data_IF_154949844288
#
_entry.id   IF_154949844288
#
_cell.length_a   1.000
_cell.length_b   1.000
_cell.length_c   1.000
_cell.angle_alpha   90.00
_cell.angle_beta   90.00
_cell.angle_gamma   90.00
#
_symmetry.space_group_name_H-M   'P 1'
#
loop_
_entity.id
_entity.type
_entity.pdbx_description
1 polymer ?
#
# COMPACT_ATOMS: atom_id res chain seq x y z
N UNK A 1 -3.88 -65.55 3.79
CA UNK A 1 -3.96 -65.92 2.63
C UNK A 1 -2.69 -67.41 2.05
N UNK A 2 -1.54 -66.24 2.42
CA UNK A 2 -0.09 -67.60 2.16
C UNK A 2 0.00 -68.26 3.14
N UNK A 3 -0.37 -68.24 4.01
CA UNK A 3 -0.48 -69.21 5.52
C UNK A 3 -1.68 -70.09 5.24
N UNK A 4 -2.81 -69.93 4.49
CA UNK A 4 -3.73 -70.79 4.18
C UNK A 4 -3.32 -72.04 3.22
N UNK A 5 -2.37 -71.53 2.26
CA UNK A 5 -1.86 -72.52 1.32
C UNK A 5 -1.04 -74.31 1.43
N UNK A 6 -0.38 -73.85 2.77
CA UNK A 6 0.17 -74.71 3.30
C UNK A 6 -1.19 -75.76 4.32
N UNK A 7 -2.27 -75.53 4.19
CA UNK A 7 -3.44 -76.65 4.49
C UNK A 7 -4.29 -76.76 3.64
N UNK A 8 -3.99 -76.33 2.42
CA UNK A 8 -5.26 -76.98 1.35
C UNK A 8 -4.73 -78.63 1.46
N UNK A 9 -5.93 -79.32 1.02
CA UNK A 9 -5.27 -80.79 0.84
C UNK A 9 -5.11 -81.52 -0.52
N UNK A 10 -4.37 -82.75 -0.43
CA UNK A 10 -3.49 -82.24 -1.90
C UNK A 10 -4.10 -82.60 -3.36
N UNK A 11 -5.53 -83.12 -3.10
CA UNK A 11 -6.45 -83.40 -4.19
C UNK A 11 -7.08 -82.23 -4.78
N UNK A 12 -6.71 -81.56 -4.18
CA UNK A 12 -7.34 -79.75 -4.12
C UNK A 12 -6.51 -78.61 -4.81
N UNK A 13 -5.44 -78.90 -4.38
CA UNK A 13 -4.05 -78.27 -4.18
C UNK A 13 -3.97 -77.22 -5.51
N UNK A 14 -4.20 -77.81 -6.74
CA UNK A 14 -3.60 -77.34 -8.15
C UNK A 14 -4.85 -76.11 -8.40
N UNK A 15 -5.95 -76.61 -8.09
CA UNK A 15 -7.08 -75.72 -8.73
C UNK A 15 -6.74 -74.25 -8.00
N UNK A 16 -6.21 -74.69 -6.19
CA UNK A 16 -6.59 -73.28 -5.72
C UNK A 16 -5.65 -72.55 -6.10
N UNK A 17 -4.24 -73.39 -6.39
CA UNK A 17 -2.77 -72.76 -6.48
C UNK A 17 -2.91 -71.61 -8.27
N UNK A 18 -3.68 -72.53 -8.51
CA UNK A 18 -3.97 -71.52 -10.13
C UNK A 18 -4.77 -70.01 -9.73
N UNK A 19 -5.89 -70.73 -8.59
CA UNK A 19 -6.94 -69.15 -8.31
C UNK A 19 -5.85 -68.22 -7.82
N UNK A 20 -4.93 -68.59 -6.60
CA UNK A 20 -4.14 -67.89 -5.99
C UNK A 20 -2.58 -67.13 -6.54
N UNK A 21 -2.84 -67.49 -7.43
CA UNK A 21 -1.58 -66.74 -8.98
C UNK A 21 -2.04 -66.13 -9.59
N UNK A 22 -3.66 -66.04 -9.61
CA UNK A 22 -4.60 -65.02 -10.61
C UNK A 22 -4.75 -63.96 -10.03
N UNK A 23 -4.75 -64.31 -8.39
CA UNK A 23 -5.42 -63.59 -7.48
C UNK A 23 -3.72 -61.62 -6.95
N UNK A 24 -2.65 -62.69 -6.72
CA UNK A 24 -1.69 -61.91 -6.49
C UNK A 24 -1.43 -61.45 -7.67
N UNK A 25 -1.51 -61.96 -9.38
CA UNK A 25 -1.41 -60.90 -10.54
C UNK A 25 -2.40 -59.92 -10.27
N UNK A 26 -3.80 -60.09 -10.33
CA UNK A 26 -4.38 -59.18 -10.09
C UNK A 26 -4.12 -57.96 -8.80
N UNK A 27 -3.51 -58.25 -7.92
CA UNK A 27 -3.56 -57.48 -6.95
C UNK A 27 -2.20 -56.58 -7.35
N UNK A 28 -1.23 -57.02 -7.88
CA UNK A 28 -0.08 -56.79 -8.87
C UNK A 28 -0.19 -55.35 -10.01
N UNK A 29 -1.49 -55.95 -10.34
CA UNK A 29 -1.94 -54.64 -11.68
C UNK A 29 -2.70 -53.88 -10.79
N UNK A 30 -3.45 -53.95 -9.84
CA UNK A 30 -4.29 -53.08 -9.00
C UNK A 30 -3.20 -51.64 -8.28
N UNK A 31 -2.09 -52.31 -7.90
CA UNK A 31 -0.92 -52.04 -6.87
C UNK A 31 -0.54 -50.77 -8.24
N UNK A 32 -0.28 -51.70 -9.19
CA UNK A 32 0.55 -50.76 -10.37
C UNK A 32 -0.17 -49.77 -10.65
N UNK A 33 -1.91 -49.91 -11.18
CA UNK A 33 -2.49 -48.61 -11.39
C UNK A 33 -2.85 -47.45 -10.35
N UNK A 34 -2.51 -48.21 -9.19
CA UNK A 34 -2.78 -47.09 -8.02
C UNK A 34 -1.28 -45.72 -8.08
N UNK A 35 -0.43 -46.45 -8.52
CA UNK A 35 0.88 -46.11 -8.53
C UNK A 35 0.98 -45.07 -9.52
N UNK A 36 0.44 -45.13 -10.61
CA UNK A 36 0.23 -44.90 -12.08
C UNK A 36 -0.98 -43.28 -11.50
N UNK A 37 -2.01 -43.70 -11.26
CA UNK A 37 -2.45 -42.85 -10.99
C UNK A 37 -2.66 -41.64 -10.03
N UNK A 38 -1.37 -42.46 -8.63
CA UNK A 38 -1.12 -41.11 -7.78
C UNK A 38 -0.28 -40.36 -8.48
N UNK A 39 0.99 -41.03 -9.70
CA UNK A 39 1.97 -40.18 -10.07
C UNK A 39 1.11 -39.18 -11.07
N UNK A 40 0.44 -39.13 -11.42
CA UNK A 40 -0.50 -38.69 -12.98
C UNK A 40 -0.85 -37.34 -12.04
N UNK A 41 -1.73 -37.87 -11.00
CA UNK A 41 -2.41 -36.77 -10.03
C UNK A 41 -1.15 -35.95 -9.28
N UNK A 42 -0.24 -36.30 -9.04
CA UNK A 42 0.92 -35.63 -8.23
C UNK A 42 1.96 -34.64 -9.93
N UNK A 43 1.49 -35.01 -10.65
CA UNK A 43 2.34 -34.32 -12.26
C UNK A 43 1.27 -33.04 -12.40
N UNK A 44 -0.24 -33.23 -12.35
CA UNK A 44 -1.17 -32.59 -12.89
C UNK A 44 -1.31 -31.69 -11.80
N UNK A 45 -1.43 -31.64 -10.34
CA UNK A 45 -1.44 -31.32 -9.25
C UNK A 45 -0.50 -30.85 -8.37
N UNK A 46 1.01 -31.07 -8.57
CA UNK A 46 1.93 -31.13 -7.98
C UNK A 46 1.56 -31.60 -6.80
N UNK A 47 2.63 -31.04 -5.70
CA UNK A 47 2.76 -31.09 -4.57
C UNK A 47 1.22 -30.18 -3.38
N UNK A 48 0.54 -29.73 -4.48
CA UNK A 48 -0.62 -28.56 -3.73
C UNK A 48 -1.80 -29.39 -3.81
N UNK A 49 -1.85 -30.89 -4.01
CA UNK A 49 -3.12 -31.49 -3.46
C UNK A 49 -3.04 -32.32 -2.35
N UNK A 50 -3.25 -31.96 -1.09
CA UNK A 50 -3.11 -32.53 0.33
C UNK A 50 -4.44 -32.50 0.89
N UNK A 51 -5.05 -33.73 0.96
CA UNK A 51 -5.91 -34.56 1.30
C UNK A 51 -6.67 -34.27 2.50
N UNK A 52 -6.49 -32.90 2.73
CA UNK A 52 -6.63 -31.94 3.95
C UNK A 52 -7.95 -31.30 3.84
N UNK A 53 -8.81 -31.79 4.34
CA UNK A 53 -10.39 -30.91 4.18
C UNK A 53 -10.35 -29.81 5.38
N UNK A 54 -9.59 -29.62 6.35
CA UNK A 54 -9.61 -28.49 7.13
C UNK A 54 -8.57 -26.97 6.36
N UNK A 55 -7.82 -27.41 5.63
CA UNK A 55 -7.23 -26.21 4.80
C UNK A 55 -7.36 -26.36 3.26
N UNK A 56 -7.92 -25.50 2.71
CA UNK A 56 -8.54 -24.95 1.62
C UNK A 56 -7.19 -23.73 1.62
N UNK A 57 -5.85 -24.29 1.13
CA UNK A 57 -4.85 -23.03 0.84
C UNK A 57 -5.34 -22.19 -0.64
N UNK A 58 -6.62 -22.56 -1.05
CA UNK A 58 -6.49 -21.64 -2.37
C UNK A 58 -7.51 -20.59 -1.31
N UNK A 59 -8.29 -21.01 -0.38
CA UNK A 59 -9.42 -19.65 -0.11
C UNK A 59 -8.12 -19.00 1.03
N UNK A 60 -7.22 -18.99 1.34
CA UNK A 60 -6.17 -18.21 2.23
C UNK A 60 -5.99 -17.30 1.54
N UNK A 61 -5.25 -17.84 0.07
CA UNK A 61 -4.58 -16.86 -0.36
C UNK A 61 -5.22 -16.15 -1.56
N UNK A 62 -6.58 -16.23 -1.81
CA UNK A 62 -7.54 -15.84 -1.78
C UNK A 62 -7.89 -14.58 -0.77
N UNK A 63 -7.97 -14.77 0.00
CA UNK A 63 -8.02 -14.24 1.29
C UNK A 63 -7.11 -12.60 1.40
N UNK A 64 -5.63 -13.58 1.28
CA UNK A 64 -4.88 -12.47 1.37
C UNK A 64 -4.94 -11.55 -0.11
N UNK A 65 -5.07 -12.01 -1.06
CA UNK A 65 -5.15 -11.34 -2.39
C UNK A 65 -6.50 -9.58 -1.83
N UNK A 66 -7.23 -10.46 -1.94
CA UNK A 66 -8.63 -9.71 -1.53
C UNK A 66 -8.12 -8.33 -0.60
N UNK A 67 -7.31 -9.06 0.67
CA UNK A 67 -6.89 -7.80 1.43
C UNK A 67 -6.05 -6.82 1.00
N UNK A 68 -5.30 -7.46 0.10
CA UNK A 68 -3.88 -6.41 -0.34
C UNK A 68 -4.57 -5.61 -1.26
N UNK A 69 -5.16 -5.96 -2.31
CA UNK A 69 -6.15 -5.26 -3.50
C UNK A 69 -7.06 -3.80 -2.15
N UNK A 70 -7.69 -4.36 -1.37
CA UNK A 70 -8.43 -2.92 -0.16
C UNK A 70 -6.97 -2.55 -0.02
N UNK A 71 -6.03 -3.08 0.91
CA UNK A 71 -5.01 -2.09 1.00
C UNK A 71 -4.98 -0.89 -0.18
N UNK A 72 -4.75 -1.53 -1.28
CA UNK A 72 -3.65 -0.83 -2.20
C UNK A 72 -4.86 -0.04 -2.68
N UNK A 73 -6.31 -0.24 -2.53
CA UNK A 73 -7.33 1.13 -2.88
C UNK A 73 -7.43 2.00 -1.64
N UNK A 74 -7.35 1.74 -0.86
CA UNK A 74 -6.96 2.60 0.56
C UNK A 74 -5.65 3.19 0.26
N UNK A 75 -5.11 2.78 0.07
CA UNK A 75 -3.75 3.67 -0.32
C UNK A 75 -3.76 4.26 -1.39
N UNK A 76 -4.15 4.39 -2.54
CA UNK A 76 -4.79 4.98 -3.65
C UNK A 76 -5.76 6.21 -3.27
N UNK A 77 -6.41 5.94 -2.31
CA UNK A 77 -7.39 7.18 -2.11
C UNK A 77 -6.83 7.90 -1.21
N UNK A 78 -5.71 7.51 -0.14
CA UNK A 78 -4.87 8.70 0.76
C UNK A 78 -4.16 9.23 -0.21
N UNK A 79 -3.76 8.77 -1.20
CA UNK A 79 -2.63 9.33 -2.05
C UNK A 79 -3.18 10.72 -2.54
N UNK A 80 -4.91 10.19 -3.56
CA UNK A 80 -5.11 11.15 -3.98
C UNK A 80 -5.84 12.30 -2.90
N UNK A 81 -5.86 12.30 -1.85
CA UNK A 81 -6.78 12.67 -0.74
C UNK A 81 -5.43 13.98 -0.75
N UNK A 82 -4.30 13.32 -0.20
CA UNK A 82 -3.06 14.01 0.05
C UNK A 82 -2.89 15.10 -0.90
N UNK A 83 -2.52 14.64 -2.40
CA UNK A 83 -2.27 15.46 -3.46
C UNK A 83 -3.27 16.80 -3.43
N UNK A 84 -4.63 16.41 -2.71
CA UNK A 84 -5.67 17.30 -2.99
C UNK A 84 -5.60 18.57 -2.23
N UNK A 85 -5.31 17.57 -1.00
CA UNK A 85 -4.71 18.88 0.47
C UNK A 85 -3.27 19.42 0.10
N UNK A 86 -2.64 18.79 -0.60
CA UNK A 86 -1.49 19.84 -1.07
C UNK A 86 -1.71 20.80 -1.99
N UNK A 87 -2.21 20.89 -2.71
CA UNK A 87 -2.10 21.88 -4.06
C UNK A 87 -3.38 22.92 -3.06
N UNK A 88 -4.20 22.91 -2.44
CA UNK A 88 -4.84 23.38 -1.90
C UNK A 88 -3.76 24.22 -0.67
N UNK A 89 -3.04 23.74 -0.08
CA UNK A 89 -2.22 24.30 0.81
C UNK A 89 -0.87 25.39 -0.31
N UNK A 90 -0.87 24.95 -1.47
CA UNK A 90 0.01 25.70 -2.24
C UNK A 90 -0.68 26.61 -2.53
N UNK A 91 -1.88 26.91 -2.89
CA UNK A 91 -2.60 28.10 -3.40
C UNK A 91 -3.31 28.65 -2.17
N UNK A 92 -3.24 28.28 -0.51
CA UNK A 92 -3.24 28.98 -0.01
C UNK A 92 -1.76 29.94 0.67
N UNK A 93 -0.77 29.09 0.71
CA UNK A 93 0.54 29.92 0.58
C UNK A 93 0.80 30.81 -0.56
N UNK A 94 0.35 30.44 -1.76
CA UNK A 94 0.55 31.94 -3.05
C UNK A 94 -0.12 33.11 -2.55
N UNK A 95 -1.38 32.86 -2.08
CA UNK A 95 -2.33 33.70 -1.29
C UNK A 95 -1.79 34.66 -0.60
N UNK A 96 -0.94 33.96 0.53
CA UNK A 96 -0.17 34.40 1.92
C UNK A 96 1.07 35.12 1.25
N UNK A 97 1.71 34.56 -0.19
CA UNK A 97 2.85 35.88 -0.20
C UNK A 97 2.43 36.61 -1.23
N UNK A 98 1.37 36.87 -1.76
CA UNK A 98 0.35 37.38 -2.37
C UNK A 98 0.36 38.90 -0.96
N UNK A 99 -0.11 38.62 -0.27
CA UNK A 99 -0.56 39.26 0.43
C UNK A 99 0.74 39.78 1.57
N UNK A 100 1.49 39.26 1.77
CA UNK A 100 3.03 39.62 2.54
C UNK A 100 3.64 40.58 1.26
N UNK A 101 3.43 40.40 0.21
CA UNK A 101 4.08 41.52 -0.57
C UNK A 101 3.36 42.91 -0.80
N UNK A 102 2.03 42.61 -0.66
CA UNK A 102 0.93 44.00 -0.85
C UNK A 102 1.78 44.66 0.80
N UNK A 103 1.75 43.94 1.41
CA UNK A 103 2.06 44.61 3.30
C UNK A 103 3.36 45.32 3.03
N UNK A 104 4.28 44.38 2.10
CA UNK A 104 5.60 44.93 2.47
C UNK A 104 6.01 46.57 1.52
N UNK A 105 5.16 46.62 0.39
CA UNK A 105 4.38 47.39 -0.81
C UNK A 105 4.11 49.05 0.46
N UNK A 106 2.84 48.61 0.92
CA UNK A 106 2.07 49.42 1.82
C UNK A 106 3.44 50.41 3.01
N UNK A 107 3.95 49.31 3.69
CA UNK A 107 5.21 49.28 4.40
C UNK A 107 6.39 50.90 4.04
N UNK A 108 6.73 49.79 2.68
CA UNK A 108 8.08 51.20 1.97
C UNK A 108 7.04 52.66 1.70
N UNK A 109 6.13 52.30 1.23
CA UNK A 109 4.88 53.67 0.66
C UNK A 109 4.97 54.15 2.10
N UNK A 110 4.95 53.92 3.34
CA UNK A 110 4.65 54.97 4.46
C UNK A 110 5.97 55.19 4.92
N UNK A 111 7.25 54.49 4.55
CA UNK A 111 8.10 54.89 5.08
C UNK A 111 8.61 55.63 4.34
N UNK A 112 8.38 55.89 2.87
CA UNK A 112 8.77 57.19 1.69
C UNK A 112 8.11 58.65 2.51
N UNK A 113 6.66 57.93 2.89
CA UNK A 113 5.84 59.18 3.05
C UNK A 113 6.33 60.23 4.33
N UNK A 114 6.68 58.93 5.71
CA UNK A 114 7.12 59.86 6.71
C UNK A 114 8.54 60.19 6.26
N UNK A 115 9.50 60.20 5.47
CA UNK A 115 11.00 60.83 5.13
C UNK A 115 9.82 61.95 4.55
N UNK A 116 9.15 61.96 3.81
CA UNK A 116 8.73 63.59 3.01
C UNK A 116 8.20 63.95 4.18
N UNK A 117 7.32 63.63 5.27
CA UNK A 117 7.15 64.64 6.36
C UNK A 117 8.44 65.41 7.09
N UNK A 118 8.97 64.38 7.65
CA UNK A 118 10.11 64.74 8.64
C UNK A 118 11.04 66.15 7.28
N UNK A 119 11.08 66.01 6.08
CA UNK A 119 11.85 67.36 5.42
C UNK A 119 10.77 68.20 5.49
N UNK A 120 9.29 68.13 5.60
CA UNK A 120 8.37 69.17 5.80
C UNK A 120 8.70 70.12 7.06
N UNK A 121 8.73 68.99 7.77
CA UNK A 121 8.93 69.72 9.22
C UNK A 121 10.14 70.66 9.67
N UNK A 122 11.00 70.00 8.97
CA UNK A 122 12.04 70.70 9.10
C UNK A 122 12.52 72.13 8.41
N UNK A 123 11.82 72.16 7.65
CA UNK A 123 11.22 73.67 6.59
C UNK A 123 10.52 74.47 7.68
N UNK A 124 9.35 73.69 8.07
CA UNK A 124 8.66 74.51 9.40
C UNK A 124 9.19 74.92 9.98
N UNK A 125 10.01 74.16 10.95
CA UNK A 125 10.66 74.61 11.94
C UNK A 125 11.79 75.88 11.33
N UNK A 126 12.31 75.85 9.99
CA UNK A 126 13.45 77.01 9.77
C UNK A 126 12.20 78.35 9.19
N UNK A 127 11.09 77.98 8.61
CA UNK A 127 10.49 78.76 8.40
C UNK A 127 10.12 80.22 10.20
N UNK A 128 9.73 79.54 11.26
CA UNK A 128 9.29 79.36 12.43
C UNK A 128 10.18 80.07 13.27
N UNK A 129 11.68 79.81 13.25
CA UNK A 129 12.64 80.27 12.93
C UNK A 129 12.83 81.61 12.44
N UNK A 130 12.56 81.90 11.51
CA UNK A 130 12.93 83.17 9.95
C UNK A 130 11.77 83.99 11.07
N UNK A 131 10.42 83.53 11.59
CA UNK A 131 9.46 84.84 11.83
C UNK A 131 10.12 85.05 13.17
N UNK A 132 10.41 83.88 14.08
CA UNK A 132 10.35 84.59 15.10
C UNK A 132 11.61 85.83 15.19
N UNK A 133 12.77 85.09 14.55
CA UNK A 133 13.77 86.88 14.40
C UNK A 133 13.24 87.72 13.59
N UNK A 134 12.02 87.94 12.79
CA UNK A 134 11.88 89.34 12.36
C UNK A 134 10.35 89.84 13.52
N UNK A 135 10.26 89.10 14.45
CA UNK A 135 9.64 89.70 15.64
C UNK A 135 10.28 90.11 16.76
N UNK A 136 11.56 89.83 16.64
CA UNK A 136 12.55 90.45 17.95
C UNK A 136 12.04 89.91 19.29
N UNK A 137 11.05 88.19 18.64
CA UNK A 137 11.31 87.74 19.88
C UNK A 137 12.18 86.88 20.29
N UNK A 138 12.63 86.95 21.95
CA UNK A 138 13.92 86.82 22.44
C UNK A 138 14.02 85.09 22.52
N UNK A 139 14.92 83.88 22.14
CA UNK A 139 15.25 82.97 22.37
C UNK A 139 14.66 81.89 23.51
#
# INVERSE_FOLDING_TARGET
MRLEKANIPANLKSKYNGRFRNFEHDIDIAKRKLESLNTDRRQLFGDRYTDNPDRDVQLEQRQQLLSGTDRLNRSSGRLTEAQRIALETEQIGASTLGDLHRQREQILHTHDTLLQSESYTDRSIKTLRGMARRLNLPF
#
